data_IF_591379899802
#
_entry.id   IF_591379899802
#
_cell.length_a   1.000
_cell.length_b   1.000
_cell.length_c   1.000
_cell.angle_alpha   90.00
_cell.angle_beta   90.00
_cell.angle_gamma   90.00
#
_symmetry.space_group_name_H-M   'P 1'
#
loop_
_entity.id
_entity.type
_entity.pdbx_description
1 polymer ?
#
# COMPACT_ATOMS: atom_id res chain seq x y z
N UNK A 1 -2.44 13.57 27.81
CA UNK A 1 -2.39 12.57 27.10
C UNK A 1 -1.89 11.53 26.49
N UNK A 2 -1.46 10.35 25.94
CA UNK A 2 -0.25 9.35 25.67
C UNK A 2 -0.61 9.76 23.82
N UNK A 3 0.17 9.47 22.90
CA UNK A 3 -0.44 9.13 21.62
C UNK A 3 -1.56 8.56 20.89
N UNK A 4 -1.86 6.97 21.58
CA UNK A 4 -2.78 6.51 21.60
C UNK A 4 -3.90 6.61 22.29
N UNK A 5 -4.13 7.26 23.30
CA UNK A 5 -5.59 7.77 23.84
C UNK A 5 -5.78 9.52 23.21
N UNK A 6 -4.86 10.24 22.54
CA UNK A 6 -5.18 10.97 21.98
C UNK A 6 -6.01 11.43 20.72
N UNK A 7 -5.14 10.02 19.62
CA UNK A 7 -5.78 9.46 18.72
C UNK A 7 -7.32 8.88 19.01
N UNK A 8 -7.57 8.17 19.45
CA UNK A 8 -8.80 7.62 19.86
C UNK A 8 -10.36 8.35 20.49
N UNK A 9 -9.40 9.24 21.47
CA UNK A 9 -10.24 10.58 21.53
C UNK A 9 -10.87 11.54 20.27
N UNK A 10 -10.09 11.55 19.51
CA UNK A 10 -9.92 12.41 18.19
C UNK A 10 -10.91 11.26 17.06
N UNK A 11 -10.54 10.21 17.16
CA UNK A 11 -11.47 9.22 16.53
C UNK A 11 -13.06 9.30 17.42
N UNK A 12 -12.89 9.20 18.51
CA UNK A 12 -14.64 9.20 19.42
C UNK A 12 -15.32 10.72 18.93
N UNK A 13 -15.04 11.49 18.19
CA UNK A 13 -15.48 12.75 17.91
C UNK A 13 -15.52 13.65 19.96
N UNK A 14 -14.40 13.19 20.34
CA UNK A 14 -13.93 14.15 21.56
C UNK A 14 -13.25 15.43 21.21
N UNK A 15 -12.65 16.13 22.36
CA UNK A 15 -11.70 17.30 22.02
C UNK A 15 -10.25 16.77 22.87
N UNK A 16 -9.51 16.30 22.16
CA UNK A 16 -7.92 15.97 23.04
C UNK A 16 -7.54 16.96 23.26
N UNK A 17 -6.00 16.71 23.98
CA UNK A 17 -5.00 17.91 24.27
C UNK A 17 -4.47 18.40 23.36
N UNK A 18 -4.32 17.99 22.70
CA UNK A 18 -4.04 18.60 21.02
C UNK A 18 -5.02 17.48 19.74
N UNK A 19 -4.53 18.44 18.88
CA UNK A 19 -4.71 17.58 17.94
C UNK A 19 -3.49 16.64 16.91
N UNK A 20 -3.78 15.01 16.94
CA UNK A 20 -3.30 14.28 16.54
C UNK A 20 -2.53 14.25 15.17
N UNK A 21 -1.21 13.88 15.20
CA UNK A 21 -0.35 14.19 13.83
C UNK A 21 -0.19 12.92 13.38
N UNK A 22 -0.06 13.02 12.11
CA UNK A 22 0.92 11.59 11.37
C UNK A 22 1.40 12.55 10.26
N UNK A 23 2.50 11.52 9.44
CA UNK A 23 3.18 12.34 8.38
C UNK A 23 3.31 10.69 7.61
N UNK A 24 3.50 10.97 5.95
CA UNK A 24 4.13 9.95 5.17
C UNK A 24 5.03 10.80 4.47
N UNK A 25 5.80 10.00 3.90
CA UNK A 25 7.35 9.93 3.77
C UNK A 25 7.53 9.59 2.23
N UNK A 26 8.32 9.89 1.09
CA UNK A 26 8.90 9.32 -0.03
C UNK A 26 10.27 8.23 0.79
N UNK A 27 10.50 7.03 0.08
CA UNK A 27 11.85 6.27 1.11
C UNK A 27 12.84 7.56 1.08
N UNK A 28 13.31 8.11 0.36
CA UNK A 28 14.23 8.84 -0.17
C UNK A 28 14.42 9.84 0.85
N UNK A 29 12.83 10.72 1.38
CA UNK A 29 13.11 11.92 2.48
C UNK A 29 13.14 11.03 3.88
N UNK A 30 12.56 9.68 3.88
CA UNK A 30 12.81 8.77 5.38
C UNK A 30 13.96 8.31 5.87
N UNK A 31 14.87 8.69 4.30
CA UNK A 31 16.74 7.70 4.57
C UNK A 31 17.58 9.00 5.51
N UNK A 32 17.07 9.71 4.77
CA UNK A 32 17.58 11.22 5.25
C UNK A 32 17.25 11.56 6.62
N UNK A 33 16.00 11.63 6.88
CA UNK A 33 15.32 12.31 8.33
C UNK A 33 16.04 10.90 9.19
N UNK A 34 16.19 9.69 9.05
CA UNK A 34 16.70 8.87 9.70
C UNK A 34 18.25 8.79 10.25
N UNK A 35 18.82 9.55 8.95
CA UNK A 35 20.43 9.73 8.94
C UNK A 35 20.87 10.81 10.17
N UNK A 36 19.95 12.13 9.79
CA UNK A 36 19.71 13.22 10.64
C UNK A 36 19.44 12.95 12.44
N UNK A 37 18.66 12.05 12.50
CA UNK A 37 18.22 11.58 13.75
C UNK A 37 18.95 10.10 14.23
N UNK A 38 19.83 9.90 13.49
CA UNK A 38 20.48 8.71 14.12
C UNK A 38 20.35 7.62 13.74
N UNK A 39 18.75 7.00 13.44
CA UNK A 39 18.28 6.22 13.84
C UNK A 39 19.37 4.98 13.06
N UNK A 40 18.96 4.26 14.24
CA UNK A 40 19.97 2.97 13.86
C UNK A 40 19.05 1.52 12.76
N UNK A 41 17.87 1.46 13.11
CA UNK A 41 16.85 0.96 13.26
C UNK A 41 16.33 1.02 11.69
N UNK A 42 16.09 -0.36 10.91
CA UNK A 42 15.01 -0.65 9.65
C UNK A 42 13.48 -1.22 10.81
N UNK A 43 13.36 -0.70 11.52
CA UNK A 43 11.93 -1.19 12.22
C UNK A 43 11.26 -0.28 11.37
N UNK A 44 9.77 -0.52 11.57
CA UNK A 44 8.68 0.68 10.07
C UNK A 44 8.32 1.94 10.85
N UNK A 45 8.86 1.86 12.29
CA UNK A 45 7.80 2.98 13.05
C UNK A 45 8.83 3.65 14.30
N UNK A 46 9.95 3.72 14.15
CA UNK A 46 10.89 4.32 14.50
C UNK A 46 11.36 5.71 14.32
N UNK A 47 11.19 5.99 13.63
CA UNK A 47 11.43 7.20 12.81
C UNK A 47 10.05 8.17 13.30
N UNK A 48 8.87 7.41 12.68
CA UNK A 48 7.35 7.82 13.18
C UNK A 48 7.54 8.83 14.92
N UNK A 49 7.78 7.61 15.42
CA UNK A 49 8.25 7.92 17.12
C UNK A 49 8.89 9.24 17.00
N UNK A 50 10.28 9.17 16.51
CA UNK A 50 10.71 10.32 17.27
C UNK A 50 10.57 11.50 16.22
N UNK A 51 9.76 11.35 15.51
CA UNK A 51 9.46 12.65 15.22
C UNK A 51 7.66 12.64 15.79
N UNK A 52 7.75 12.27 16.63
CA UNK A 52 6.47 12.60 17.72
C UNK A 52 4.72 12.43 16.98
N UNK A 53 4.72 11.56 15.72
CA UNK A 53 3.48 10.91 15.42
C UNK A 53 2.80 10.04 16.51
N UNK A 54 1.55 10.15 16.52
CA UNK A 54 0.53 9.86 17.29
C UNK A 54 0.12 8.76 16.29
N UNK A 55 -0.04 8.52 15.35
CA UNK A 55 -0.05 7.04 14.58
C UNK A 55 0.82 6.97 13.99
N UNK A 56 0.88 5.74 13.92
CA UNK A 56 1.67 4.90 13.31
C UNK A 56 1.15 3.47 11.76
N UNK A 57 1.28 4.44 10.85
CA UNK A 57 0.60 3.74 9.72
C UNK A 57 1.94 2.78 9.28
N UNK A 58 1.00 1.17 9.08
CA UNK A 58 1.75 -0.13 8.31
C UNK A 58 2.03 0.59 6.77
N UNK A 59 2.61 0.04 6.58
CA UNK A 59 3.04 -0.36 5.04
C UNK A 59 1.64 -0.36 4.57
N UNK A 60 1.03 0.04 3.18
CA UNK A 60 -0.20 -0.58 2.70
C UNK A 60 -0.10 -2.18 2.23
N UNK A 61 -0.75 -2.87 2.43
CA UNK A 61 -1.62 -4.30 1.61
C UNK A 61 -2.04 -4.04 0.39
N UNK A 62 -1.95 -5.41 0.00
CA UNK A 62 -3.32 -5.79 -1.08
C UNK A 62 -2.36 -5.33 -2.83
N UNK A 63 -3.35 -4.66 -3.64
CA UNK A 63 -2.92 -4.69 -4.94
C UNK A 63 -1.56 -3.34 -4.79
N UNK A 64 -2.09 -2.28 -4.43
CA UNK A 64 -0.43 -1.08 -3.55
C UNK A 64 0.29 -1.79 -3.39
N UNK A 65 0.61 -3.22 -2.96
CA UNK A 65 1.97 -3.25 -2.95
C UNK A 65 2.56 -3.59 -3.82
N UNK A 66 2.01 -3.65 -5.38
CA UNK A 66 2.66 -3.45 -6.54
C UNK A 66 3.45 -2.26 -6.77
N UNK A 67 3.29 -1.44 -6.07
CA UNK A 67 4.65 -0.14 -6.06
C UNK A 67 5.39 -0.54 -5.49
N UNK A 68 5.61 -1.54 -4.78
CA UNK A 68 7.19 -1.81 -3.71
C UNK A 68 7.98 -2.63 -4.76
N UNK A 69 9.21 -2.42 -4.77
CA UNK A 69 9.87 -2.76 -5.72
C UNK A 69 9.95 -4.70 -4.94
N UNK A 70 9.88 -4.78 -3.32
CA UNK A 70 10.45 -5.78 -2.46
C UNK A 70 9.40 -7.01 -2.81
N UNK A 71 7.61 -6.31 -3.31
CA UNK A 71 7.00 -7.20 -3.90
C UNK A 71 6.81 -7.59 -5.29
N UNK A 72 7.89 -7.23 -6.03
CA UNK A 72 7.65 -7.55 -7.19
C UNK A 72 8.84 -8.59 -7.74
N UNK A 73 8.62 -9.22 -8.89
CA UNK A 73 9.95 -10.00 -9.64
C UNK A 73 10.23 -9.28 -10.49
N UNK A 74 11.51 -9.13 -10.87
CA UNK A 74 12.17 -8.13 -11.79
C UNK A 74 12.21 -9.66 -13.35
N UNK A 75 11.58 -8.81 -14.11
CA UNK A 75 11.35 -9.38 -15.63
C UNK A 75 12.80 -8.94 -17.01
N UNK A 76 13.15 -7.99 -16.52
CA UNK A 76 13.54 -7.26 -17.76
C UNK A 76 14.62 -5.91 -17.29
N UNK A 77 14.89 -5.40 -18.09
CA UNK A 77 15.87 -3.88 -17.11
C UNK A 77 14.82 -3.13 -16.51
N UNK A 78 14.88 -2.83 -15.66
CA UNK A 78 14.36 -1.83 -15.11
C UNK A 78 12.56 -2.63 -14.99
N UNK A 79 12.01 -3.34 -15.26
CA UNK A 79 10.45 -4.12 -15.76
C UNK A 79 10.63 -5.09 -14.67
N UNK A 80 9.12 -5.12 -13.99
CA UNK A 80 9.19 -5.29 -12.53
C UNK A 80 7.39 -6.46 -12.63
N UNK A 81 7.07 -7.22 -12.33
CA UNK A 81 5.61 -7.76 -12.64
C UNK A 81 5.43 -8.21 -10.80
N UNK A 82 4.11 -8.10 -10.43
CA UNK A 82 3.32 -8.41 -9.62
C UNK A 82 2.81 -9.57 -9.48
N UNK A 83 2.40 -10.26 -8.33
CA UNK A 83 1.11 -11.39 -8.08
C UNK A 83 0.32 -11.40 -9.24
N UNK A 84 -0.10 -10.16 -8.67
CA UNK A 84 -1.52 -10.02 -9.80
C UNK A 84 -1.37 -9.39 -11.49
N UNK A 85 -0.04 -9.85 -11.87
CA UNK A 85 0.27 -9.90 -12.93
C UNK A 85 0.72 -8.68 -14.01
N UNK A 86 0.37 -7.41 -13.29
CA UNK A 86 0.99 -5.90 -13.23
C UNK A 86 2.34 -5.43 -14.06
N UNK A 87 2.74 -5.38 -14.84
CA UNK A 87 4.14 -5.09 -15.26
C UNK A 87 4.45 -3.65 -15.22
N UNK A 88 5.22 -3.56 -14.81
CA UNK A 88 5.76 -1.95 -14.24
C UNK A 88 7.28 -1.22 -14.48
N UNK A 89 7.54 -0.68 -14.99
CA UNK A 89 8.96 -0.35 -15.44
C UNK A 89 9.48 1.00 -14.46
N UNK A 90 10.62 1.43 -13.50
CA UNK A 90 11.12 1.44 -12.71
C UNK A 90 11.71 2.90 -13.45
N UNK A 91 10.80 3.96 -12.69
CA UNK A 91 11.48 5.28 -13.79
C UNK A 91 12.63 5.88 -12.55
N UNK A 92 13.33 6.54 -13.21
CA UNK A 92 14.28 7.24 -12.32
C UNK A 92 14.38 8.51 -12.67
N UNK A 93 14.35 9.48 -11.39
CA UNK A 93 14.70 11.15 -11.76
C UNK A 93 15.57 11.30 -10.23
N UNK A 94 15.86 12.47 -10.61
CA UNK A 94 16.73 13.32 -9.52
C UNK A 94 16.37 13.17 -8.00
N UNK A 95 17.00 12.75 -7.43
CA UNK A 95 16.67 11.72 -5.85
C UNK A 95 15.46 11.04 -5.73
N UNK A 96 15.17 10.05 -6.53
CA UNK A 96 14.51 9.13 -6.49
C UNK A 96 14.22 8.51 -7.00
N UNK A 97 13.06 7.82 -7.16
CA UNK A 97 12.05 6.43 -8.34
C UNK A 97 11.05 6.61 -8.30
N UNK A 98 9.85 6.08 -8.96
CA UNK A 98 8.76 5.44 -9.03
C UNK A 98 8.44 4.29 -9.99
N UNK A 99 7.69 3.84 -10.06
CA UNK A 99 7.04 2.72 -10.93
C UNK A 99 5.73 3.25 -11.46
N UNK A 100 6.21 3.16 -12.78
CA UNK A 100 5.16 3.60 -14.09
C UNK A 100 4.11 2.26 -14.12
N UNK A 101 3.45 1.81 -14.38
CA UNK A 101 2.60 0.83 -14.89
C UNK A 101 2.34 1.06 -16.27
N UNK A 102 3.17 -0.32 -17.21
CA UNK A 102 3.17 0.06 -18.48
C UNK A 102 2.60 -1.14 -18.86
N UNK A 103 1.73 -2.31 -18.52
CA UNK A 103 0.99 -3.28 -18.90
C UNK A 103 0.13 -3.83 -17.72
N UNK A 104 -0.92 -3.45 -18.36
CA UNK A 104 -2.53 -3.91 -17.37
C UNK A 104 -2.98 -5.80 -17.46
N UNK A 105 -3.13 -6.84 -16.82
CA UNK A 105 -3.29 -7.79 -17.41
C UNK A 105 -4.24 -7.91 -17.87
N UNK A 106 -5.22 -7.33 -17.64
CA UNK A 106 -6.89 -7.24 -18.29
C UNK A 106 -7.28 -6.20 -19.34
N UNK A 107 -5.99 -5.52 -19.67
CA UNK A 107 -6.43 -5.39 -21.53
C UNK A 107 -6.90 -5.37 -22.71
N UNK A 108 -6.58 -6.79 -22.56
CA UNK A 108 -7.78 -7.71 -23.44
C UNK A 108 -8.52 -8.07 -22.23
N UNK A 109 -9.93 -7.99 -22.74
CA UNK A 109 -11.55 -8.63 -21.99
C UNK A 109 -11.33 -10.29 -21.94
N UNK A 110 -11.00 -10.65 -23.38
CA UNK A 110 -10.86 -12.19 -23.19
C UNK A 110 -9.78 -12.87 -22.18
N UNK A 111 -9.02 -12.09 -21.72
CA UNK A 111 -8.22 -12.67 -20.81
C UNK A 111 -9.09 -13.05 -19.38
N UNK A 112 -10.11 -12.33 -19.09
CA UNK A 112 -10.92 -12.14 -17.99
C UNK A 112 -11.52 -13.63 -17.72
N UNK A 113 -11.44 -14.42 -18.41
CA UNK A 113 -12.44 -15.50 -17.65
C UNK A 113 -11.33 -16.70 -17.36
N UNK A 114 -10.30 -16.71 -17.77
CA UNK A 114 -8.71 -17.09 -17.52
C UNK A 114 -8.05 -16.63 -16.02
N UNK A 115 -8.27 -14.97 -15.78
CA UNK A 115 -7.41 -14.31 -15.02
C UNK A 115 -7.39 -15.29 -13.83
N UNK A 116 -6.67 -15.19 -12.73
CA UNK A 116 -6.80 -15.91 -11.60
C UNK A 116 -6.30 -14.47 -10.84
N UNK A 117 -7.25 -14.33 -9.85
CA UNK A 117 -6.27 -14.01 -8.30
C UNK A 117 -5.32 -14.25 -8.08
N UNK A 118 -4.36 -13.48 -7.17
CA UNK A 118 -3.24 -14.23 -6.46
C UNK A 118 -4.04 -14.19 -4.95
N UNK A 119 -3.26 -15.56 -4.21
CA UNK A 119 -4.16 -15.94 -3.14
C UNK A 119 -3.33 -15.46 -1.78
N UNK A 120 -3.87 -14.61 -1.02
CA UNK A 120 -3.26 -13.57 -0.16
C UNK A 120 -2.31 -14.72 1.12
N UNK A 121 -2.77 -15.49 1.18
CA UNK A 121 -2.23 -16.59 2.21
C UNK A 121 -0.74 -17.09 1.52
N UNK A 122 -0.83 -17.40 0.28
CA UNK A 122 0.34 -17.98 -0.54
C UNK A 122 1.35 -16.88 -0.92
N UNK A 123 1.20 -15.69 -0.91
CA UNK A 123 2.39 -14.60 -1.49
C UNK A 123 2.85 -14.13 -0.18
N UNK A 124 4.42 -14.48 -0.09
CA UNK A 124 5.17 -14.58 0.59
C UNK A 124 5.93 -13.02 1.20
N UNK A 125 5.50 -12.23 0.27
CA UNK A 125 5.99 -10.98 0.52
C UNK A 125 4.91 -10.64 1.35
N UNK A 126 3.52 -10.22 1.45
CA UNK A 126 2.01 -10.48 1.87
C UNK A 126 3.17 -10.95 3.97
N UNK A 127 2.75 -12.04 3.50
CA UNK A 127 3.57 -13.11 4.99
C UNK A 127 4.70 -12.06 5.74
N UNK A 128 5.47 -11.41 5.02
CA UNK A 128 6.99 -10.93 5.63
C UNK A 128 6.22 -9.60 6.12
N UNK A 129 5.24 -8.89 5.93
CA UNK A 129 4.67 -7.83 6.03
C UNK A 129 3.83 -7.90 7.63
N UNK A 130 3.12 -8.73 7.23
CA UNK A 130 2.40 -8.76 8.83
C UNK A 130 3.30 -9.38 9.92
N UNK A 131 4.37 -10.32 9.30
CA UNK A 131 5.53 -10.52 10.63
C UNK A 131 6.02 -8.98 11.20
N UNK A 132 5.68 -8.01 10.43
CA UNK A 132 6.60 -7.04 10.41
C UNK A 132 5.63 -5.98 11.67
N UNK A 133 4.57 -6.00 10.91
CA UNK A 133 3.28 -5.33 11.77
C UNK A 133 3.16 -5.75 13.17
N UNK A 134 3.06 -7.10 13.27
CA UNK A 134 2.96 -7.60 14.73
C UNK A 134 4.11 -7.23 15.48
N UNK A 135 5.57 -7.25 15.00
CA UNK A 135 6.78 -6.99 16.08
C UNK A 135 6.20 -5.14 16.24
N UNK A 136 5.64 -4.68 15.60
CA UNK A 136 5.36 -2.68 14.95
C UNK A 136 4.07 -2.75 16.11
N UNK A 137 3.16 -3.77 16.48
CA UNK A 137 2.19 -3.72 17.31
C UNK A 137 2.49 -4.11 18.57
N UNK A 138 3.26 -4.77 18.68
CA UNK A 138 3.97 -5.53 20.12
C UNK A 138 4.93 -4.45 20.85
N UNK A 139 5.41 -3.69 20.19
CA UNK A 139 6.69 -2.89 20.47
C UNK A 139 5.74 -1.57 21.23
N UNK A 140 4.69 -1.10 20.00
CA UNK A 140 3.69 0.67 20.10
C UNK A 140 2.74 0.52 20.03
N UNK A 141 2.02 -0.18 20.23
CA UNK A 141 0.27 -0.78 20.27
C UNK A 141 -0.29 -0.37 21.98
N UNK A 142 0.84 -0.41 22.80
CA UNK A 142 0.47 0.50 24.21
C UNK A 142 0.37 1.62 23.82
N UNK A 143 1.24 2.36 23.24
CA UNK A 143 1.76 4.03 23.54
C UNK A 143 1.25 4.83 22.39
N UNK A 144 1.11 3.94 20.97
CA UNK A 144 0.56 4.60 20.24
C UNK A 144 -0.50 3.54 19.33
N UNK A 145 -1.39 5.01 18.70
CA UNK A 145 -2.56 3.53 17.48
C UNK A 145 -1.74 3.48 16.51
N UNK A 146 -1.84 2.34 16.18
CA UNK A 146 -0.87 1.09 14.94
C UNK A 146 -2.31 1.54 13.77
N UNK A 147 -2.33 1.72 12.88
CA UNK A 147 -3.15 1.94 11.76
C UNK A 147 -2.58 0.72 10.85
N UNK A 148 -3.74 -0.22 10.04
CA UNK A 148 -4.28 -0.86 8.87
C UNK A 148 -4.10 -0.18 7.53
N UNK A 149 -3.02 -0.07 6.86
CA UNK A 149 -3.44 0.82 5.51
C UNK A 149 -3.83 -0.46 4.20
N UNK A 150 -4.96 -0.12 3.83
CA UNK A 150 -5.38 -1.54 2.23
C UNK A 150 -5.92 -0.23 1.12
N UNK A 151 -5.35 0.07 0.13
CA UNK A 151 -5.52 1.23 -0.60
C UNK A 151 -5.52 0.72 -1.93
N UNK A 152 -5.48 1.81 -3.04
CA UNK A 152 -5.92 1.46 -4.26
C UNK A 152 -7.13 -0.08 -4.20
N UNK A 153 -7.90 0.14 -3.53
CA UNK A 153 -8.83 -1.34 -3.32
C UNK A 153 -9.82 -0.71 -4.68
N UNK A 154 -11.03 -1.67 -5.17
CA UNK A 154 -12.32 -1.55 -5.40
C UNK A 154 -11.96 -0.93 -7.26
N UNK A 155 -12.66 0.40 -7.31
CA UNK A 155 -12.06 1.30 -8.59
C UNK A 155 -10.30 0.78 -8.58
N UNK A 156 -9.52 1.86 -7.92
CA UNK A 156 -8.20 2.06 -7.96
C UNK A 156 -7.58 0.83 -8.77
N UNK A 157 -8.19 -0.40 -8.18
CA UNK A 157 -7.76 -1.47 -8.08
C UNK A 157 -7.87 -2.26 -9.74
N UNK A 158 -9.52 -2.14 -10.13
CA UNK A 158 -10.19 -2.03 -11.53
C UNK A 158 -9.10 -1.27 -12.58
N UNK A 159 -8.78 -0.13 -12.17
CA UNK A 159 -7.66 1.03 -13.00
C UNK A 159 -6.57 0.45 -12.93
N UNK A 160 -6.20 -0.12 -11.99
CA UNK A 160 -4.31 -1.12 -12.06
C UNK A 160 -4.78 -2.25 -12.82
N UNK A 161 -5.87 -3.17 -13.18
CA UNK A 161 -5.55 -4.74 -13.58
C UNK A 161 -6.35 -4.16 -14.79
N UNK A 162 -7.08 -2.94 -15.24
CA UNK A 162 -7.33 -2.76 -16.74
C UNK A 162 -7.24 -1.72 -17.53
N UNK A 163 -6.79 -0.89 -16.62
CA UNK A 163 -6.61 0.70 -17.18
C UNK A 163 -7.34 1.50 -17.35
N UNK A 164 -6.81 2.58 -16.58
CA UNK A 164 -8.49 3.81 -16.10
C UNK A 164 -9.24 4.31 -17.53
N UNK A 165 -8.51 4.26 -18.77
CA UNK A 165 -9.30 4.45 -19.66
C UNK A 165 -10.36 3.61 -20.23
N UNK A 166 -10.02 2.56 -20.10
CA UNK A 166 -10.93 1.24 -19.91
C UNK A 166 -11.50 1.06 -19.56
N UNK A 167 -11.53 1.06 -17.92
CA UNK A 167 -12.62 1.22 -16.90
C UNK A 167 -13.50 1.99 -17.18
N UNK A 168 -13.39 3.33 -17.96
CA UNK A 168 -14.40 4.77 -17.79
C UNK A 168 -15.60 4.14 -19.02
N UNK A 169 -15.29 3.27 -20.10
CA UNK A 169 -15.90 2.94 -20.85
C UNK A 169 -16.48 1.72 -20.87
N UNK A 170 -15.85 1.11 -19.95
CA UNK A 170 -16.48 -0.41 -19.08
C UNK A 170 -17.44 -0.28 -18.40
N UNK A 171 -17.53 1.54 -17.78
CA UNK A 171 -18.57 1.91 -16.92
C UNK A 171 -20.09 2.44 -17.60
N UNK A 172 -19.82 1.90 -18.99
CA UNK A 172 -20.59 2.34 -20.02
C UNK A 172 -21.24 0.90 -20.73
N UNK A 173 -20.41 0.30 -21.14
CA UNK A 173 -20.63 -0.59 -22.07
C UNK A 173 -20.16 -2.02 -21.60
N UNK A 174 -19.52 -2.27 -20.19
CA UNK A 174 -19.83 -3.50 -19.32
C UNK A 174 -19.88 -3.51 -18.15
N UNK A 175 -21.01 -2.83 -17.79
CA UNK A 175 -21.35 -3.12 -16.13
C UNK A 175 -21.36 -4.56 -15.12
N UNK A 176 -21.82 -5.58 -15.96
CA UNK A 176 -22.09 -6.76 -15.19
C UNK A 176 -19.91 -7.34 -15.04
N UNK A 177 -19.60 -7.06 -15.88
CA UNK A 177 -18.02 -7.39 -16.02
C UNK A 177 -17.50 -6.39 -15.09
N UNK A 178 -17.07 -5.30 -14.95
CA UNK A 178 -16.93 -4.33 -13.67
C UNK A 178 -17.42 -4.59 -12.34
N UNK A 179 -18.64 -5.11 -12.54
CA UNK A 179 -19.56 -5.05 -11.19
C UNK A 179 -18.41 -6.61 -10.52
N UNK A 180 -18.34 -7.75 -11.19
CA UNK A 180 -17.60 -8.90 -10.76
C UNK A 180 -15.86 -8.76 -11.12
N UNK A 181 -15.28 -7.52 -11.12
CA UNK A 181 -14.23 -7.30 -10.90
C UNK A 181 -13.84 -6.50 -9.74
N UNK A 182 -15.14 -5.88 -9.20
CA UNK A 182 -14.59 -4.90 -8.27
C UNK A 182 -15.17 -5.85 -6.83
N UNK A 183 -16.39 -7.04 -7.29
CA UNK A 183 -16.74 -7.90 -6.05
C UNK A 183 -15.59 -9.36 -5.42
N UNK A 184 -14.44 -9.02 -6.84
CA UNK A 184 -13.34 -9.93 -6.57
C UNK A 184 -12.35 -9.19 -5.87
N UNK A 185 -12.36 -7.79 -6.22
CA UNK A 185 -11.25 -7.04 -5.45
C UNK A 185 -11.63 -6.36 -3.85
N UNK A 186 -13.24 -6.84 -4.02
CA UNK A 186 -13.17 -6.42 -2.50
C UNK A 186 -12.95 -8.12 -1.54
N UNK A 187 -13.44 -8.95 -2.23
CA UNK A 187 -13.32 -10.34 -1.72
C UNK A 187 -11.98 -10.51 -1.06
N UNK A 188 -10.94 -10.00 -1.73
CA UNK A 188 -9.52 -10.00 -2.35
C UNK A 188 -8.73 -9.79 -0.94
N UNK A 189 -9.66 -8.33 -0.46
CA UNK A 189 -8.42 -6.91 0.19
C UNK A 189 -9.05 -7.18 2.18
#
# INVERSE_FOLDING_TARGET
MNSKERVLTAVSHKIPDRVPITNRFNPEIAEQLQKILKIKSKDSFDLEVELGHDLLCTKEIGIVSSYSLQHNRQTGQNEYICDFGIIKKKINYTGGSYLEIIKNPLEDLNNYSSYKFPEPQSQASLQNEFKSFEKGVKKYGKTHAVVGGVTCTIFEGCCMLRGLARVLMDLIDNGDFLNDLMDKLEGYH
#
